data_IF_281943291720
#
_entry.id   IF_281943291720
#
_cell.length_a   1.000
_cell.length_b   1.000
_cell.length_c   1.000
_cell.angle_alpha   90.00
_cell.angle_beta   90.00
_cell.angle_gamma   90.00
#
_symmetry.space_group_name_H-M   'P 1'
#
loop_
_entity.id
_entity.type
_entity.pdbx_description
1 polymer ?
#
# COMPACT_ATOMS: atom_id res chain seq x y z
N UNK A 1 -3.66 -1.08 -5.85
CA UNK A 1 -2.88 0.30 -5.64
C UNK A 1 -0.98 -0.60 -5.54
N UNK A 2 -1.15 -1.56 -4.47
CA UNK A 2 0.32 -2.23 -3.92
C UNK A 2 0.62 -3.57 -5.22
N UNK A 3 -0.03 -4.14 -5.65
CA UNK A 3 0.77 -4.86 -7.08
C UNK A 3 1.69 -4.50 -7.80
N UNK A 4 0.78 -3.04 -8.50
CA UNK A 4 1.86 -2.15 -9.54
C UNK A 4 2.76 -1.50 -8.74
N UNK A 5 2.72 -1.18 -7.84
CA UNK A 5 4.07 -0.34 -6.83
C UNK A 5 5.00 -0.90 -6.95
N UNK A 6 3.94 -2.29 -6.21
CA UNK A 6 5.36 -3.64 -5.54
C UNK A 6 5.83 -3.87 -7.12
N UNK A 7 5.26 -4.31 -7.73
CA UNK A 7 5.48 -4.92 -9.23
C UNK A 7 6.97 -3.86 -9.89
N UNK A 8 6.51 -2.63 -9.76
CA UNK A 8 7.40 -1.00 -10.56
C UNK A 8 8.73 -1.30 -9.72
N UNK A 9 8.75 -1.23 -8.36
CA UNK A 9 10.00 -1.27 -7.27
C UNK A 9 11.18 -2.56 -6.98
N UNK A 10 9.90 -3.44 -7.47
CA UNK A 10 10.48 -5.48 -7.55
C UNK A 10 11.56 -4.97 -8.29
N UNK A 11 10.84 -4.83 -10.08
CA UNK A 11 11.46 -4.71 -11.33
C UNK A 11 12.65 -3.69 -10.95
N UNK A 12 12.83 -2.23 -10.46
CA UNK A 12 14.09 -1.44 -10.53
C UNK A 12 15.30 -2.21 -9.52
N UNK A 13 14.75 -2.95 -8.20
CA UNK A 13 15.24 -3.68 -7.67
C UNK A 13 15.95 -4.46 -7.76
N UNK A 14 15.53 -5.52 -8.84
CA UNK A 14 15.85 -6.70 -9.87
C UNK A 14 17.22 -5.90 -10.77
N UNK A 15 16.60 -5.19 -11.40
CA UNK A 15 17.72 -4.49 -12.23
C UNK A 15 19.12 -3.77 -11.64
N UNK A 16 19.26 -3.31 -10.47
CA UNK A 16 20.19 -2.95 -9.70
C UNK A 16 21.13 -4.14 -9.19
N UNK A 17 20.48 -5.21 -8.55
CA UNK A 17 20.68 -6.19 -8.06
C UNK A 17 21.72 -7.51 -9.13
N UNK A 18 20.95 -7.07 -10.44
CA UNK A 18 20.91 -7.78 -12.06
C UNK A 18 22.18 -7.40 -12.20
N UNK A 19 22.11 -5.99 -12.68
CA UNK A 19 23.40 -5.26 -13.07
C UNK A 19 24.29 -5.58 -11.93
N UNK A 20 24.68 -5.19 -10.61
CA UNK A 20 25.49 -5.52 -9.95
C UNK A 20 26.04 -7.09 -10.10
N UNK A 21 25.16 -7.85 -10.33
CA UNK A 21 25.76 -9.42 -10.23
C UNK A 21 26.52 -9.82 -11.53
N UNK A 22 26.25 -8.91 -12.74
CA UNK A 22 26.39 -9.33 -13.96
C UNK A 22 27.88 -7.94 -14.44
N UNK A 23 27.65 -7.01 -13.37
CA UNK A 23 29.18 -6.65 -13.05
C UNK A 23 30.59 -7.32 -12.63
N UNK A 24 29.95 -8.19 -11.76
CA UNK A 24 30.83 -8.74 -10.78
C UNK A 24 31.26 -10.21 -11.49
N UNK A 25 30.31 -10.67 -10.95
CA UNK A 25 30.27 -12.51 -11.83
C UNK A 25 29.95 -12.41 -13.50
N UNK A 26 29.92 -12.19 -14.38
CA UNK A 26 29.49 -11.93 -15.15
C UNK A 26 28.30 -12.39 -15.73
N UNK A 27 27.78 -11.84 -16.99
CA UNK A 27 26.34 -12.63 -17.54
C UNK A 27 26.16 -13.82 -17.58
N UNK A 28 26.91 -14.75 -17.24
CA UNK A 28 26.98 -16.55 -17.79
C UNK A 28 26.50 -16.90 -18.67
N UNK A 29 26.72 -18.07 -18.98
CA UNK A 29 26.01 -18.46 -20.39
C UNK A 29 24.70 -17.80 -21.06
N UNK A 30 23.53 -17.53 -20.43
CA UNK A 30 22.74 -16.98 -20.52
C UNK A 30 22.62 -14.98 -21.42
N UNK A 31 24.07 -14.97 -21.45
CA UNK A 31 24.05 -13.72 -21.60
C UNK A 31 23.37 -12.15 -20.66
N UNK A 32 23.73 -10.96 -20.90
CA UNK A 32 23.52 -10.43 -19.81
C UNK A 32 21.72 -10.01 -20.02
N UNK A 33 21.20 -9.56 -21.37
CA UNK A 33 19.48 -9.44 -21.25
C UNK A 33 18.88 -10.59 -20.47
N UNK A 34 19.01 -11.53 -20.74
CA UNK A 34 18.47 -12.68 -20.15
C UNK A 34 18.60 -13.02 -18.41
N UNK A 35 19.66 -12.91 -18.16
CA UNK A 35 20.34 -12.62 -16.39
C UNK A 35 19.57 -11.54 -16.06
N UNK A 36 20.08 -10.11 -16.65
CA UNK A 36 19.23 -8.54 -16.04
C UNK A 36 17.93 -9.49 -16.24
N UNK A 37 16.63 -10.20 -17.27
CA UNK A 37 15.82 -10.20 -17.07
C UNK A 37 14.74 -10.81 -16.07
N UNK A 38 15.49 -12.06 -16.01
CA UNK A 38 15.19 -12.86 -14.73
C UNK A 38 15.43 -12.29 -13.37
N UNK A 39 16.08 -11.73 -12.80
CA UNK A 39 16.24 -10.55 -11.89
C UNK A 39 15.05 -9.53 -11.82
N UNK A 40 14.70 -8.89 -12.77
CA UNK A 40 13.97 -7.88 -13.30
C UNK A 40 12.43 -8.25 -12.78
N UNK A 41 12.13 -9.41 -13.30
CA UNK A 41 10.84 -10.42 -13.14
C UNK A 41 10.96 -11.21 -12.22
N UNK A 42 11.68 -12.16 -11.55
CA UNK A 42 11.70 -12.15 -10.26
C UNK A 42 11.97 -11.87 -8.66
N UNK A 43 11.92 -10.71 -9.54
CA UNK A 43 12.02 -9.73 -7.77
C UNK A 43 10.60 -8.65 -7.87
N UNK A 44 10.39 -8.42 -9.56
CA UNK A 44 9.21 -7.70 -9.82
C UNK A 44 7.85 -8.32 -9.32
N UNK A 45 7.55 -9.62 -9.75
CA UNK A 45 7.00 -10.91 -9.19
C UNK A 45 6.61 -11.16 -7.67
N UNK A 46 7.66 -10.98 -7.04
CA UNK A 46 7.94 -11.54 -5.60
C UNK A 46 7.37 -10.27 -4.57
N UNK A 47 8.04 -9.24 -5.09
CA UNK A 47 7.08 -7.67 -4.43
C UNK A 47 5.74 -7.51 -4.91
N UNK A 48 5.29 -7.84 -6.47
CA UNK A 48 3.91 -7.13 -6.56
C UNK A 48 2.90 -8.50 -5.46
N UNK A 49 3.46 -9.85 -5.68
CA UNK A 49 2.62 -10.36 -4.29
C UNK A 49 2.13 -9.94 -3.41
N UNK A 50 3.58 -9.85 -2.80
CA UNK A 50 3.42 -9.56 -0.87
C UNK A 50 2.69 -8.52 -0.77
N UNK A 51 3.03 -6.74 -1.77
CA UNK A 51 2.71 -5.98 -2.00
C UNK A 51 1.54 -5.61 -2.16
N UNK A 52 1.07 -6.62 -3.28
CA UNK A 52 -1.07 -6.69 -3.42
C UNK A 52 -1.65 -7.32 -2.71
N UNK A 53 -1.01 -8.62 -1.86
CA UNK A 53 -1.64 -9.08 -0.43
C UNK A 53 -1.93 -7.94 0.80
N UNK A 54 -0.45 -7.33 1.05
CA UNK A 54 -0.51 -6.09 2.02
C UNK A 54 -1.87 -4.80 1.57
N UNK A 55 -1.70 -4.73 0.14
CA UNK A 55 -2.82 -3.50 0.03
C UNK A 55 -4.17 -4.30 0.07
N UNK A 56 -4.35 -5.34 -0.12
CA UNK A 56 -5.81 -5.78 0.14
C UNK A 56 -6.18 -5.99 1.22
N UNK A 57 -5.00 -6.44 2.24
CA UNK A 57 -5.66 -6.09 4.04
C UNK A 57 -5.44 -5.01 4.16
N UNK A 58 -5.12 -4.26 3.57
CA UNK A 58 -4.69 -2.56 4.36
C UNK A 58 -5.84 -1.80 3.57
N UNK A 59 -6.78 -2.47 2.69
CA UNK A 59 -7.94 -1.77 2.09
C UNK A 59 -9.43 -1.94 2.83
N UNK A 60 -9.60 -3.12 3.96
CA UNK A 60 -10.62 -2.86 4.71
C UNK A 60 -10.45 -1.92 5.63
N UNK A 61 -9.72 -1.14 6.13
CA UNK A 61 -9.67 0.32 7.19
C UNK A 61 -9.63 1.67 6.19
N UNK A 62 -8.48 2.00 5.44
CA UNK A 62 -8.35 3.65 5.66
C UNK A 62 -9.66 4.63 5.54
N UNK A 63 -10.63 4.45 3.94
CA UNK A 63 -11.95 5.01 3.77
C UNK A 63 -12.93 5.09 5.04
N UNK A 64 -13.08 4.09 5.58
CA UNK A 64 -14.21 3.27 6.46
C UNK A 64 -13.86 4.29 8.14
N UNK A 65 -11.73 3.82 8.14
CA UNK A 65 -11.77 4.68 9.40
C UNK A 65 -11.34 6.15 9.39
N UNK A 66 -10.98 6.27 8.15
CA UNK A 66 -11.30 7.81 7.99
C UNK A 66 -12.53 8.93 8.19
N UNK A 67 -13.94 8.36 7.81
CA UNK A 67 -14.67 8.51 7.54
C UNK A 67 -15.06 8.44 9.51
N UNK A 68 -15.24 7.12 9.95
CA UNK A 68 -15.45 6.94 11.18
C UNK A 68 -14.96 7.93 12.18
N UNK A 69 -13.48 8.28 12.10
CA UNK A 69 -12.72 9.15 12.76
C UNK A 69 -12.97 11.31 12.58
N UNK A 70 -13.21 10.91 11.11
CA UNK A 70 -14.09 12.26 11.04
C UNK A 70 -15.15 12.50 11.24
N UNK A 71 -16.09 11.44 11.91
CA UNK A 71 -17.63 11.28 12.77
C UNK A 71 -17.13 11.66 14.11
N UNK A 72 -15.98 10.82 14.74
CA UNK A 72 -15.64 11.03 16.03
C UNK A 72 -15.68 12.54 16.10
N UNK A 73 -14.93 13.25 15.72
CA UNK A 73 -14.33 14.85 15.89
C UNK A 73 -15.54 15.48 15.21
N UNK A 74 -16.82 15.53 15.49
CA UNK A 74 -18.00 16.12 15.53
C UNK A 74 -18.31 16.68 16.62
N UNK A 75 -18.53 18.09 16.90
CA UNK A 75 -18.85 18.55 18.45
C UNK A 75 -19.70 18.00 18.89
N UNK A 76 -19.94 17.58 19.97
CA UNK A 76 -21.30 17.08 20.47
C UNK A 76 -22.45 18.26 20.17
N UNK A 77 -23.56 17.45 19.97
CA UNK A 77 -24.73 18.23 19.23
C UNK A 77 -25.63 18.34 20.82
N UNK A 78 -25.79 19.45 21.78
CA UNK A 78 -26.33 19.84 22.54
C UNK A 78 -27.63 20.12 21.87
N UNK A 79 -28.60 19.05 22.60
CA UNK A 79 -29.87 19.30 22.79
C UNK A 79 -30.19 20.57 23.98
N UNK A 80 -31.00 21.67 23.52
CA UNK A 80 -31.35 22.58 24.72
C UNK A 80 -32.09 21.80 25.57
N UNK A 81 -32.31 21.75 26.86
CA UNK A 81 -33.11 21.32 27.71
C UNK A 81 -34.37 22.04 27.55
N UNK A 82 -35.61 21.34 27.04
CA UNK A 82 -36.43 21.72 26.74
C UNK A 82 -37.19 21.89 27.80
N UNK A 83 -37.03 22.89 28.48
CA UNK A 83 -37.72 23.06 29.83
C UNK A 83 -39.58 22.92 29.38
N UNK A 84 -39.50 22.62 30.49
CA UNK A 84 -40.92 22.09 30.75
C UNK A 84 -42.03 23.57 31.27
N UNK A 85 -43.12 24.46 30.62
CA UNK A 85 -43.84 25.44 30.86
C UNK A 85 -43.99 25.08 32.33
N UNK A 86 -43.47 25.46 33.94
CA UNK A 86 -44.10 25.72 35.45
C UNK A 86 -45.38 26.25 34.62
N UNK A 87 -46.57 25.46 34.46
CA UNK A 87 -48.19 25.93 35.01
C UNK A 87 -48.33 26.31 36.05
N UNK A 88 -48.09 28.11 36.29
CA UNK A 88 -47.68 28.52 37.97
C UNK A 88 -49.51 28.40 38.02
N UNK A 89 -50.14 28.23 38.84
CA UNK A 89 -51.42 27.91 39.69
C UNK A 89 -52.18 29.55 39.10
#
# INVERSE_FOLDING_TARGET
MGMLMGGTVGGIMGFIYGAVTIFQYGAGQAGVMRTLGKYMLGSGATFSVFMGIGSVIRTDSPRMASSLWARSQYPPLIHPRRDRPQTSR
#
